data_IF_109847758229
#
_entry.id   IF_109847758229
#
_cell.length_a   1.000
_cell.length_b   1.000
_cell.length_c   1.000
_cell.angle_alpha   90.00
_cell.angle_beta   90.00
_cell.angle_gamma   90.00
#
_symmetry.space_group_name_H-M   'P 1'
#
loop_
_entity.id
_entity.type
_entity.pdbx_description
1 polymer ?
#
# COMPACT_ATOMS: atom_id res chain seq x y z
N UNK A 1 -9.50 54.85 -16.92
CA UNK A 1 -8.14 55.26 -16.56
C UNK A 1 -7.36 54.25 -17.69
N UNK A 2 -6.94 54.44 -18.41
CA UNK A 2 -5.45 55.30 -18.76
C UNK A 2 -4.53 55.20 -18.08
N UNK A 3 -3.13 55.47 -18.10
CA UNK A 3 -2.18 55.39 -19.47
C UNK A 3 -0.87 54.26 -19.23
N UNK A 4 -0.77 53.52 -19.98
CA UNK A 4 0.67 53.56 -21.39
C UNK A 4 2.20 54.26 -20.30
N UNK A 5 3.26 53.64 -20.46
CA UNK A 5 4.20 53.88 -20.39
C UNK A 5 5.22 52.61 -20.82
N UNK A 6 6.27 52.65 -21.35
CA UNK A 6 6.90 51.52 -22.27
C UNK A 6 8.63 51.95 -22.60
N UNK A 7 9.60 51.77 -22.73
CA UNK A 7 9.69 50.39 -23.23
C UNK A 7 11.61 50.66 -23.59
N UNK A 8 12.30 49.48 -24.10
CA UNK A 8 13.81 49.26 -24.17
C UNK A 8 14.70 48.54 -23.07
N UNK A 9 14.91 47.77 -23.20
CA UNK A 9 15.92 47.35 -24.69
C UNK A 9 17.03 45.77 -24.59
N UNK A 10 16.47 44.64 -24.99
CA UNK A 10 17.42 44.26 -26.37
C UNK A 10 18.90 43.90 -25.72
N UNK A 11 19.73 42.58 -25.87
CA UNK A 11 20.07 42.19 -26.67
C UNK A 11 20.51 40.37 -26.36
N UNK A 12 20.93 39.81 -27.21
CA UNK A 12 21.03 38.16 -27.77
C UNK A 12 22.00 38.65 -28.66
N UNK A 13 22.74 37.47 -29.63
CA UNK A 13 23.22 36.09 -28.72
C UNK A 13 24.47 35.97 -29.13
N UNK A 14 25.29 35.17 -28.81
CA UNK A 14 26.61 34.37 -29.52
C UNK A 14 26.69 33.01 -28.64
N UNK A 15 27.19 31.89 -29.25
CA UNK A 15 27.68 30.69 -28.99
C UNK A 15 29.25 30.18 -29.32
N UNK A 16 30.02 29.60 -28.71
CA UNK A 16 31.50 28.81 -28.98
C UNK A 16 32.46 28.86 -28.50
N UNK A 17 33.36 27.99 -28.30
CA UNK A 17 33.85 26.51 -29.13
C UNK A 17 33.98 25.06 -28.55
N UNK A 18 33.56 24.21 -28.87
CA UNK A 18 34.48 22.99 -28.87
C UNK A 18 35.97 23.33 -29.89
N UNK A 19 36.78 22.25 -29.00
CA UNK A 19 37.97 21.76 -29.99
C UNK A 19 37.64 20.15 -29.94
N UNK A 20 37.94 19.47 -30.90
CA UNK A 20 39.10 18.21 -31.50
C UNK A 20 39.20 17.37 -30.54
N UNK A 21 39.10 15.76 -30.47
CA UNK A 21 39.58 14.72 -31.59
C UNK A 21 41.17 14.57 -31.92
N UNK A 22 41.70 14.25 -31.20
CA UNK A 22 42.53 13.47 -31.47
C UNK A 22 43.18 12.40 -30.96
N UNK A 23 43.43 11.09 -31.22
CA UNK A 23 44.19 10.30 -31.65
C UNK A 23 43.94 8.78 -30.71
N UNK A 24 43.95 7.99 -31.19
CA UNK A 24 44.68 6.96 -31.72
C UNK A 24 45.64 6.24 -31.23
N UNK A 25 45.88 5.69 -30.71
CA UNK A 25 47.18 4.23 -31.06
C UNK A 25 46.47 2.95 -30.15
N UNK A 26 46.43 1.81 -31.17
CA UNK A 26 46.06 0.59 -30.69
C UNK A 26 47.42 0.08 -30.88
N UNK A 27 47.70 -1.18 -30.27
CA UNK A 27 48.33 -2.70 -30.19
C UNK A 27 49.76 -2.08 -29.32
N UNK A 28 49.99 -3.56 -28.59
CA UNK A 28 50.95 -4.50 -28.00
C UNK A 28 50.59 -5.66 -27.51
N UNK A 29 50.13 -6.51 -28.19
CA UNK A 29 50.34 -7.90 -28.11
C UNK A 29 51.56 -8.09 -27.95
N UNK A 30 52.28 -9.05 -26.64
CA UNK A 30 53.09 -9.70 -26.42
C UNK A 30 53.05 -11.25 -25.74
N UNK A 31 52.82 -12.04 -26.82
CA UNK A 31 52.71 -13.49 -26.87
C UNK A 31 54.67 -13.91 -26.27
N UNK A 32 54.85 -14.53 -25.07
CA UNK A 32 55.86 -15.15 -25.08
C UNK A 32 56.02 -16.64 -24.28
N UNK A 33 55.92 -17.70 -25.07
CA UNK A 33 56.16 -18.94 -24.75
C UNK A 33 57.04 -19.08 -23.56
N UNK A 34 57.19 -19.88 -22.55
CA UNK A 34 58.01 -19.92 -21.99
C UNK A 34 57.78 -21.67 -20.96
N UNK A 35 58.60 -22.71 -20.68
CA UNK A 35 58.54 -23.52 -20.70
C UNK A 35 57.85 -24.38 -19.03
N UNK A 36 56.74 -25.13 -19.51
CA UNK A 36 56.16 -26.16 -18.46
C UNK A 36 57.24 -26.99 -17.51
N UNK A 37 57.28 -26.69 -16.25
CA UNK A 37 58.57 -27.91 -15.47
C UNK A 37 57.48 -29.31 -15.57
N UNK A 38 58.64 -29.93 -15.48
CA UNK A 38 57.97 -31.39 -15.17
C UNK A 38 57.65 -32.14 -13.98
N UNK A 39 56.82 -33.16 -13.25
CA UNK A 39 56.90 -33.26 -12.39
C UNK A 39 57.34 -33.78 -11.12
N UNK A 40 57.21 -33.46 -10.46
CA UNK A 40 58.00 -34.52 -9.19
C UNK A 40 57.51 -34.72 -8.20
N UNK A 41 57.56 -35.90 -8.29
CA UNK A 41 57.28 -37.41 -7.29
C UNK A 41 57.67 -37.30 -5.95
N UNK A 42 56.39 -36.37 -5.36
CA UNK A 42 56.84 -36.49 -4.04
C UNK A 42 55.14 -37.32 -3.57
N UNK A 43 55.28 -38.84 -2.68
CA UNK A 43 54.12 -39.39 -2.32
C UNK A 43 54.36 -38.99 -0.63
N UNK A 44 53.47 -39.42 0.02
CA UNK A 44 53.61 -38.93 1.61
C UNK A 44 52.85 -37.68 1.98
N UNK A 45 51.62 -37.49 1.74
CA UNK A 45 51.33 -36.88 3.24
C UNK A 45 49.66 -36.52 2.61
N UNK A 46 48.92 -36.96 2.54
CA UNK A 46 47.08 -36.94 2.55
C UNK A 46 46.99 -36.35 4.13
N UNK A 47 46.26 -35.53 4.80
CA UNK A 47 45.89 -35.61 6.28
C UNK A 47 43.88 -36.54 5.91
N UNK A 48 44.00 -36.99 6.88
CA UNK A 48 43.00 -38.06 7.34
C UNK A 48 41.87 -37.41 7.10
N UNK A 49 40.75 -37.82 6.05
CA UNK A 49 39.49 -37.21 5.81
C UNK A 49 38.45 -37.55 6.76
N UNK A 50 38.48 -36.16 7.55
CA UNK A 50 37.05 -36.60 8.56
C UNK A 50 35.69 -37.45 8.28
N UNK A 51 35.52 -38.31 9.16
CA UNK A 51 34.15 -39.09 8.86
C UNK A 51 32.99 -38.12 8.30
N UNK A 52 32.14 -38.45 7.36
CA UNK A 52 31.07 -38.02 6.68
C UNK A 52 30.07 -38.06 7.72
N UNK A 53 30.13 -37.02 8.58
CA UNK A 53 28.54 -36.41 8.89
C UNK A 53 27.40 -36.60 8.24
N UNK A 54 26.79 -38.09 8.40
CA UNK A 54 25.24 -38.25 7.88
C UNK A 54 24.22 -36.91 7.93
N UNK A 55 24.80 -35.27 7.20
CA UNK A 55 23.92 -34.42 6.90
C UNK A 55 22.48 -34.72 6.11
N UNK A 56 21.53 -34.91 7.30
CA UNK A 56 19.88 -34.56 6.85
C UNK A 56 20.36 -33.49 5.67
N UNK A 57 19.31 -33.97 4.65
CA UNK A 57 19.62 -33.39 3.67
C UNK A 57 18.53 -31.95 4.08
N UNK A 58 19.13 -30.60 4.28
CA UNK A 58 19.18 -29.51 4.33
C UNK A 58 17.98 -29.10 3.03
N UNK A 59 16.28 -29.20 3.33
CA UNK A 59 15.74 -28.95 2.19
C UNK A 59 15.69 -27.69 1.13
N UNK A 60 16.86 -27.67 0.24
CA UNK A 60 17.37 -26.69 -0.47
C UNK A 60 16.42 -25.83 -1.31
N UNK A 61 16.24 -24.78 -1.09
CA UNK A 61 15.25 -23.49 -1.49
C UNK A 61 14.68 -22.30 -0.95
N UNK A 62 14.76 -22.43 0.37
CA UNK A 62 14.07 -21.67 0.88
C UNK A 62 15.31 -20.45 1.77
N UNK A 63 15.96 -19.39 1.27
CA UNK A 63 17.07 -18.60 1.88
C UNK A 63 16.19 -17.96 2.83
N UNK A 64 16.93 -17.63 3.49
CA UNK A 64 17.02 -16.88 4.89
C UNK A 64 15.79 -15.72 4.69
N UNK A 65 14.49 -16.20 5.51
CA UNK A 65 13.28 -15.29 5.41
C UNK A 65 13.92 -13.71 6.60
N UNK A 66 12.85 -13.05 5.17
CA UNK A 66 13.34 -11.64 5.78
C UNK A 66 13.30 -11.11 7.46
N UNK A 67 14.32 -10.63 7.87
CA UNK A 67 14.79 -10.33 9.29
C UNK A 67 13.66 -9.50 10.27
N UNK A 68 13.66 -9.80 11.22
CA UNK A 68 12.43 -9.62 12.56
C UNK A 68 13.10 -7.92 12.39
N UNK A 69 13.98 -6.86 12.04
CA UNK A 69 14.19 -5.80 11.96
C UNK A 69 13.16 -5.23 10.92
N UNK A 70 13.23 -5.81 9.89
CA UNK A 70 12.61 -5.77 8.62
C UNK A 70 11.36 -5.66 8.55
N UNK A 71 10.72 -6.69 9.14
CA UNK A 71 9.23 -6.93 9.97
C UNK A 71 8.52 -5.88 10.54
N UNK A 72 9.20 -5.26 11.62
CA UNK A 72 9.21 -4.58 12.72
C UNK A 72 9.18 -3.33 12.20
N UNK A 73 10.17 -2.74 11.38
CA UNK A 73 10.04 -1.49 10.78
C UNK A 73 9.16 -0.74 9.79
N UNK A 74 8.56 -2.49 9.02
CA UNK A 74 7.32 -2.10 8.42
C UNK A 74 5.69 -1.70 9.14
N UNK A 75 5.51 -2.29 10.33
CA UNK A 75 4.96 -2.47 11.29
C UNK A 75 4.83 -1.13 11.82
N UNK A 76 5.71 -0.41 12.17
CA UNK A 76 6.17 0.97 12.49
C UNK A 76 5.44 1.96 11.35
N UNK A 77 6.33 1.62 10.28
CA UNK A 77 6.21 2.45 9.23
C UNK A 77 4.93 3.00 8.67
N UNK A 78 3.93 2.04 9.24
CA UNK A 78 2.66 2.03 8.95
C UNK A 78 1.65 1.97 10.23
N UNK A 79 2.40 2.07 11.19
CA UNK A 79 1.64 2.15 12.23
C UNK A 79 1.91 3.94 12.22
N UNK A 80 2.70 4.57 12.17
CA UNK A 80 3.03 6.38 12.19
C UNK A 80 2.25 6.58 10.94
N UNK A 81 2.33 5.88 9.94
CA UNK A 81 2.03 6.51 8.63
C UNK A 81 0.39 6.82 8.44
N UNK A 82 -0.35 6.14 8.81
CA UNK A 82 -1.68 6.19 8.97
C UNK A 82 -2.67 7.19 9.90
N UNK A 83 -2.47 7.49 11.04
CA UNK A 83 -3.07 8.89 11.12
C UNK A 83 -1.92 10.24 10.78
N UNK A 84 -0.78 9.47 10.67
CA UNK A 84 -0.26 11.55 9.57
C UNK A 84 -1.07 11.17 8.38
N UNK A 85 -1.71 10.56 7.38
CA UNK A 85 -2.17 10.53 6.45
C UNK A 85 -3.86 10.76 6.81
N UNK A 86 -4.56 10.45 7.48
CA UNK A 86 -5.96 10.51 7.92
C UNK A 86 -6.09 11.94 8.76
N UNK A 87 -5.23 12.61 9.26
CA UNK A 87 -5.34 13.60 10.57
C UNK A 87 -4.45 15.09 9.83
N UNK A 88 -3.04 14.45 9.77
CA UNK A 88 -2.01 15.96 10.13
C UNK A 88 -1.85 16.32 8.36
N UNK A 89 -2.24 15.72 6.93
CA UNK A 89 -1.74 16.13 5.85
C UNK A 89 -2.70 17.52 5.89
N UNK A 90 -3.82 17.55 6.14
CA UNK A 90 -4.59 18.51 6.02
C UNK A 90 -5.01 19.74 6.69
N UNK A 91 -3.70 20.08 8.09
CA UNK A 91 -3.96 20.92 8.65
C UNK A 91 -5.03 21.33 9.56
N UNK A 92 -5.79 20.83 9.87
CA UNK A 92 -7.38 21.25 10.05
C UNK A 92 -7.18 21.06 11.74
N UNK A 93 -6.21 20.69 12.73
CA UNK A 93 -6.27 20.58 13.87
C UNK A 93 -5.86 21.37 14.73
N UNK A 94 -6.07 22.20 15.75
CA UNK A 94 -5.38 22.87 16.77
C UNK A 94 -4.38 22.42 17.19
N UNK A 95 -3.80 21.52 17.37
CA UNK A 95 -2.19 21.44 17.87
C UNK A 95 -1.62 21.63 16.53
N UNK A 96 -2.36 22.30 15.59
CA UNK A 96 -1.40 22.26 13.83
C UNK A 96 0.02 23.30 14.68
N UNK A 97 1.09 22.69 13.88
CA UNK A 97 2.11 23.59 14.06
C UNK A 97 3.05 23.58 15.39
N UNK A 98 2.29 22.71 16.56
CA UNK A 98 3.04 22.33 17.51
C UNK A 98 3.54 20.86 17.78
N UNK A 99 4.68 20.66 16.94
CA UNK A 99 5.85 19.17 17.21
C UNK A 99 5.62 18.21 18.37
N UNK A 100 5.63 19.06 19.40
CA UNK A 100 5.57 17.54 20.74
C UNK A 100 3.99 16.96 21.27
N UNK A 101 3.04 18.12 20.58
CA UNK A 101 1.88 18.14 20.53
C UNK A 101 1.53 16.91 19.39
N UNK A 102 2.07 17.47 18.24
CA UNK A 102 1.67 16.56 17.24
C UNK A 102 2.70 14.99 17.12
N UNK A 103 3.70 15.07 17.55
CA UNK A 103 4.48 13.62 17.92
C UNK A 103 3.20 13.07 18.86
N UNK A 104 3.13 13.39 20.13
CA UNK A 104 1.91 12.65 20.91
C UNK A 104 0.96 12.30 20.34
N UNK A 105 0.41 12.99 19.22
CA UNK A 105 -0.99 12.92 18.82
C UNK A 105 -0.77 11.39 18.00
N UNK A 106 0.58 11.70 16.69
CA UNK A 106 0.95 10.63 16.02
C UNK A 106 0.81 9.28 16.75
N UNK A 107 1.68 9.41 18.01
CA UNK A 107 1.55 8.17 18.80
C UNK A 107 0.30 7.32 19.63
N UNK A 108 -0.17 8.37 19.74
CA UNK A 108 -1.34 8.19 20.78
C UNK A 108 -2.61 7.78 19.39
N UNK A 109 -2.40 7.80 18.22
CA UNK A 109 -3.52 7.91 16.94
C UNK A 109 -3.08 6.45 16.44
N UNK A 110 -1.69 5.71 16.82
CA UNK A 110 -0.74 4.69 15.98
C UNK A 110 -1.62 3.43 16.46
N UNK A 111 -2.64 2.89 17.53
CA UNK A 111 -3.38 1.70 17.72
C UNK A 111 -4.17 2.08 16.96
N UNK A 112 -5.14 3.14 16.77
CA UNK A 112 -6.21 3.04 16.47
C UNK A 112 -6.08 3.18 15.02
N UNK A 113 -5.55 4.16 13.99
CA UNK A 113 -5.40 4.33 12.66
C UNK A 113 -4.27 3.44 12.08
N UNK A 114 -3.24 3.86 12.62
CA UNK A 114 -2.27 2.58 12.37
C UNK A 114 -3.07 0.92 13.01
N UNK A 115 -3.52 0.60 13.80
CA UNK A 115 -3.85 -0.62 13.89
C UNK A 115 -5.05 -1.09 13.35
N UNK A 116 -5.85 -0.07 13.00
CA UNK A 116 -6.84 -0.55 11.65
C UNK A 116 -6.50 -1.00 10.47
N UNK A 117 -4.88 -0.22 10.21
CA UNK A 117 -4.14 -0.45 8.89
C UNK A 117 -3.79 -1.82 8.74
N UNK A 118 -3.26 -1.92 9.78
CA UNK A 118 -2.30 -3.44 9.96
C UNK A 118 -2.96 -4.57 10.16
N UNK A 119 -4.09 -4.41 10.82
CA UNK A 119 -5.15 -5.20 11.04
C UNK A 119 -5.95 -5.50 9.45
N UNK A 120 -6.45 -4.60 9.15
CA UNK A 120 -7.29 -5.21 7.85
C UNK A 120 -6.24 -5.52 6.63
N UNK A 121 -4.65 -5.20 6.91
CA UNK A 121 -3.76 -5.61 6.48
C UNK A 121 -3.51 -7.20 6.31
N UNK A 122 -3.70 -7.39 7.51
CA UNK A 122 -3.09 -8.72 8.16
C UNK A 122 -4.45 -9.74 7.62
N UNK A 123 -5.69 -9.79 7.98
CA UNK A 123 -7.01 -10.43 7.57
C UNK A 123 -7.01 -10.46 6.22
N UNK A 124 -6.99 -8.97 5.39
CA UNK A 124 -6.86 -9.25 3.69
C UNK A 124 -6.18 -10.39 3.35
N UNK A 125 -4.80 -10.54 3.55
CA UNK A 125 -4.00 -11.31 3.45
C UNK A 125 -3.86 -12.96 4.43
N UNK A 126 -4.83 -12.82 5.07
CA UNK A 126 -5.07 -14.44 5.56
C UNK A 126 -6.14 -14.71 5.13
N UNK A 127 -6.93 -13.82 5.04
CA UNK A 127 -8.23 -14.63 4.59
C UNK A 127 -8.04 -14.51 2.67
N UNK A 128 -7.25 -14.08 1.88
CA UNK A 128 -7.24 -14.34 0.48
C UNK A 128 -8.06 -13.07 -0.57
N UNK A 129 -8.18 -12.07 0.60
CA UNK A 129 -8.94 -11.10 0.02
C UNK A 129 -8.08 -10.23 -1.12
N UNK A 130 -9.26 -9.80 -2.36
CA UNK A 130 -8.43 -8.97 -2.98
C UNK A 130 -8.53 -7.47 -2.61
N UNK A 131 -8.22 -6.45 -3.50
CA UNK A 131 -7.80 -5.36 -3.40
C UNK A 131 -9.46 -4.92 -3.10
N UNK A 132 -10.86 -4.90 -3.84
CA UNK A 132 -12.12 -4.84 -3.09
C UNK A 132 -12.61 -5.64 -1.66
N UNK A 133 -11.88 -6.72 -1.48
CA UNK A 133 -12.36 -7.06 0.13
C UNK A 133 -11.68 -5.83 1.15
N UNK A 134 -10.44 -5.63 0.79
CA UNK A 134 -9.63 -5.03 1.34
C UNK A 134 -10.12 -3.55 1.35
N UNK A 135 -10.65 -2.71 0.39
CA UNK A 135 -10.98 -1.56 0.01
C UNK A 135 -12.58 -1.63 0.93
N UNK A 136 -13.78 -2.65 1.34
CA UNK A 136 -14.66 -2.98 2.07
C UNK A 136 -14.25 -3.03 3.50
N UNK A 137 -13.54 -3.48 3.92
CA UNK A 137 -13.12 -3.49 5.26
C UNK A 137 -12.01 -2.41 5.58
N UNK A 138 -11.95 -1.09 4.48
CA UNK A 138 -11.33 0.07 5.51
C UNK A 138 -12.85 0.74 4.99
N UNK A 139 -13.58 0.70 4.35
CA UNK A 139 -14.75 1.05 4.15
C UNK A 139 -15.64 0.68 5.31
N UNK A 140 -15.59 -0.04 6.27
CA UNK A 140 -16.30 -0.70 7.62
C UNK A 140 -15.43 0.02 8.42
N UNK A 141 -14.25 0.48 8.39
CA UNK A 141 -13.38 0.90 9.65
C UNK A 141 -13.49 2.64 9.51
N UNK A 142 -13.92 2.86 8.16
CA UNK A 142 -14.52 4.38 8.28
C UNK A 142 -15.63 4.76 8.93
N UNK A 143 -16.39 3.83 8.20
CA UNK A 143 -17.87 4.01 9.03
C UNK A 143 -17.65 4.08 10.55
N UNK A 144 -17.30 2.66 11.11
CA UNK A 144 -16.77 3.04 12.30
C UNK A 144 -16.43 3.86 12.87
N UNK A 145 -14.95 4.49 12.56
CA UNK A 145 -14.82 5.84 13.04
C UNK A 145 -15.73 6.79 13.28
N UNK A 146 -16.47 7.40 12.30
CA UNK A 146 -17.70 8.37 12.14
C UNK A 146 -18.92 8.14 12.68
N UNK A 147 -19.14 6.70 12.77
CA UNK A 147 -20.79 6.26 13.07
C UNK A 147 -20.91 5.66 14.75
N UNK A 148 -19.62 5.32 15.21
CA UNK A 148 -19.35 4.61 16.77
C UNK A 148 -18.18 5.16 17.45
N UNK A 149 -17.07 5.40 16.60
CA UNK A 149 -15.50 5.73 17.22
C UNK A 149 -16.14 7.53 18.24
N UNK A 150 -15.92 8.06 16.57
CA UNK A 150 -16.02 9.37 16.95
C UNK A 150 -17.17 9.95 17.13
N UNK A 151 -18.05 9.57 16.79
CA UNK A 151 -19.67 10.15 16.73
C UNK A 151 -19.50 11.17 16.02
N UNK A 152 -18.84 11.55 15.12
CA UNK A 152 -19.14 12.86 14.17
C UNK A 152 -20.20 12.66 13.59
N UNK A 153 -20.91 11.81 12.61
CA UNK A 153 -22.21 11.50 12.25
C UNK A 153 -23.63 11.76 13.19
N UNK A 154 -22.99 11.75 13.96
CA UNK A 154 -24.30 12.14 15.11
C UNK A 154 -23.90 13.77 16.14
N UNK A 155 -22.79 13.92 15.81
CA UNK A 155 -22.90 15.53 16.81
C UNK A 155 -22.60 16.27 15.57
N UNK A 156 -24.02 17.04 15.91
CA UNK A 156 -24.84 18.33 15.01
C UNK A 156 -24.00 19.56 15.03
N UNK A 157 -23.71 19.85 16.06
CA UNK A 157 -23.25 20.80 16.45
C UNK A 157 -21.05 20.70 17.03
N UNK A 158 -20.29 21.33 16.15
CA UNK A 158 -19.07 21.26 17.32
C UNK A 158 -18.96 23.20 17.17
N UNK A 159 -18.57 23.77 18.25
CA UNK A 159 -18.09 24.79 18.14
C UNK A 159 -17.23 25.34 17.85
N UNK A 160 -16.06 24.84 17.94
CA UNK A 160 -14.43 24.88 17.50
C UNK A 160 -14.70 24.94 15.72
N UNK A 161 -15.64 24.42 14.93
CA UNK A 161 -15.26 24.40 13.17
C UNK A 161 -16.93 25.26 12.84
N UNK A 162 -16.41 26.29 12.71
CA UNK A 162 -17.38 27.39 11.80
C UNK A 162 -18.42 26.61 10.61
N UNK A 163 -18.08 25.48 9.90
CA UNK A 163 -18.81 25.07 8.95
C UNK A 163 -19.44 24.30 9.09
N UNK A 164 -19.31 23.49 10.64
CA UNK A 164 -20.14 22.23 10.65
C UNK A 164 -21.59 21.99 10.57
N UNK A 165 -22.30 23.16 11.21
CA UNK A 165 -23.58 23.15 11.17
C UNK A 165 -23.84 22.90 9.79
N UNK A 166 -23.32 23.44 8.44
CA UNK A 166 -23.53 23.34 7.49
C UNK A 166 -23.56 22.09 6.79
N UNK A 167 -22.09 21.53 6.96
CA UNK A 167 -21.72 20.60 6.30
C UNK A 167 -22.70 18.89 7.27
N UNK A 168 -23.17 19.19 8.59
CA UNK A 168 -24.66 18.56 8.59
C UNK A 168 -25.57 18.23 8.30
N UNK A 169 -26.53 19.75 8.06
CA UNK A 169 -27.38 19.88 7.72
C UNK A 169 -27.96 20.01 5.90
N UNK A 170 -27.12 20.32 5.38
CA UNK A 170 -27.29 20.68 3.75
C UNK A 170 -28.03 19.66 3.24
N UNK A 171 -27.31 18.41 3.53
CA UNK A 171 -27.90 16.84 2.62
C UNK A 171 -28.03 15.63 3.82
N UNK A 172 -28.73 16.56 5.01
CA UNK A 172 -29.46 15.49 6.03
C UNK A 172 -30.19 14.78 5.28
N UNK A 173 -30.24 13.78 4.97
CA UNK A 173 -31.31 12.34 4.57
C UNK A 173 -32.74 12.60 5.81
N UNK A 174 -33.53 12.81 5.46
CA UNK A 174 -35.04 12.97 6.57
C UNK A 174 -35.49 11.89 7.05
N UNK A 175 -35.26 11.68 8.66
CA UNK A 175 -36.26 10.57 9.47
C UNK A 175 -35.15 9.48 9.85
N UNK A 176 -33.67 9.95 9.08
CA UNK A 176 -32.72 9.20 9.55
C UNK A 176 -31.29 10.20 10.33
N UNK A 177 -31.59 11.56 10.08
CA UNK A 177 -30.87 12.91 10.50
C UNK A 177 -29.05 12.65 10.27
N UNK A 178 -29.19 12.19 9.27
CA UNK A 178 -27.56 11.68 8.77
C UNK A 178 -27.63 12.31 8.27
N UNK A 179 -26.43 13.45 7.59
CA UNK A 179 -26.15 14.60 6.60
C UNK A 179 -25.06 13.04 5.34
N UNK A 180 -25.59 13.00 4.21
CA UNK A 180 -25.31 12.21 3.37
C UNK A 180 -23.51 12.54 3.06
N UNK A 181 -23.47 13.94 3.14
CA UNK A 181 -21.98 14.67 2.75
C UNK A 181 -21.19 13.90 3.00
N UNK A 182 -21.63 13.86 4.75
CA UNK A 182 -20.43 13.85 6.04
C UNK A 182 -20.11 12.15 5.48
N UNK A 183 -21.24 11.67 5.81
CA UNK A 183 -20.95 9.62 5.59
C UNK A 183 -20.35 9.61 4.31
N UNK A 184 -20.42 10.07 3.16
CA UNK A 184 -19.58 9.50 1.92
C UNK A 184 -18.22 10.11 2.16
N UNK A 185 -18.25 11.44 2.50
CA UNK A 185 -16.65 12.17 2.24
C UNK A 185 -15.55 11.55 3.83
N UNK A 186 -16.50 11.42 4.65
CA UNK A 186 -15.43 10.77 5.86
C UNK A 186 -14.96 9.46 5.58
N UNK A 187 -16.55 8.72 5.44
CA UNK A 187 -15.91 7.16 5.25
C UNK A 187 -14.94 6.90 3.66
N UNK A 188 -15.16 7.83 2.63
CA UNK A 188 -14.33 7.49 1.82
C UNK A 188 -12.75 7.98 1.61
N UNK A 189 -12.39 9.08 2.84
CA UNK A 189 -11.72 9.83 3.25
C UNK A 189 -10.45 8.86 4.25
N UNK A 190 -11.28 8.21 4.97
CA UNK A 190 -10.72 6.54 6.05
C UNK A 190 -9.85 5.60 5.19
N UNK A 191 -10.99 5.23 3.92
CA UNK A 191 -10.83 3.98 3.45
C UNK A 191 -9.26 4.65 2.22
N UNK A 192 -9.35 5.61 1.75
CA UNK A 192 -7.98 5.95 1.03
C UNK A 192 -6.92 6.32 1.95
N UNK A 193 -7.19 7.58 3.23
CA UNK A 193 -6.02 8.06 4.10
C UNK A 193 -5.42 7.51 4.83
N UNK A 194 -6.67 6.88 5.41
CA UNK A 194 -6.12 5.87 6.58
C UNK A 194 -5.61 4.41 6.55
N UNK A 195 -5.86 3.88 5.03
CA UNK A 195 -5.81 2.35 4.44
C UNK A 195 -5.12 2.06 3.72
N UNK A 196 -5.96 2.37 2.64
CA UNK A 196 -5.03 2.12 1.57
C UNK A 196 -3.88 2.94 0.73
N UNK A 197 -3.87 4.44 0.93
CA UNK A 197 -2.54 4.89 0.42
C UNK A 197 -1.73 4.56 1.87
N UNK A 198 -1.51 4.86 2.79
CA UNK A 198 -0.57 4.18 4.26
C UNK A 198 0.03 2.68 3.49
N UNK A 199 -1.09 1.80 3.62
CA UNK A 199 -0.14 0.49 3.32
C UNK A 199 0.58 0.28 1.94
N UNK A 200 -0.29 1.07 0.62
CA UNK A 200 0.45 0.83 -0.64
C UNK A 200 1.69 1.85 -0.39
N UNK A 201 1.87 2.69 0.65
CA UNK A 201 3.23 3.21 0.50
C UNK A 201 4.54 2.45 1.19
N UNK A 202 3.98 2.18 2.17
CA UNK A 202 4.55 0.59 3.16
C UNK A 202 4.77 -0.42 1.78
N UNK A 203 3.78 -0.62 1.43
CA UNK A 203 4.54 -2.63 0.65
C UNK A 203 5.50 -1.95 -0.76
N UNK A 204 5.15 -0.02 -1.24
CA UNK A 204 6.73 -0.26 -1.86
C UNK A 204 8.00 -0.54 -2.03
N UNK A 205 7.83 0.20 -0.56
CA UNK A 205 9.57 0.41 0.13
C UNK A 205 9.59 -0.84 0.63
N UNK A 206 8.70 -1.72 1.39
CA UNK A 206 9.27 -3.05 2.13
C UNK A 206 8.66 -4.65 1.03
N UNK A 207 9.34 -4.11 -0.39
CA UNK A 207 8.95 -5.62 -1.46
C UNK A 207 9.57 -7.18 -0.89
N UNK A 208 10.27 -7.25 -0.28
CA UNK A 208 10.67 -8.26 0.27
C UNK A 208 9.79 -8.69 1.69
N UNK A 209 8.82 -8.06 1.76
CA UNK A 209 7.69 -8.72 3.10
C UNK A 209 5.69 -8.92 1.98
N UNK A 210 6.39 -8.90 0.71
CA UNK A 210 4.81 -8.98 -0.21
C UNK A 210 4.48 -10.01 0.21
N UNK A 211 3.48 -10.39 0.50
CA UNK A 211 2.10 -11.65 0.58
C UNK A 211 2.41 -12.03 1.44
N UNK A 212 2.94 -11.51 2.84
CA UNK A 212 3.45 -12.58 4.21
C UNK A 212 3.00 -11.76 5.03
N UNK A 213 2.53 -12.21 6.01
CA UNK A 213 2.29 -11.82 7.42
C UNK A 213 3.13 -10.93 8.01
N UNK A 214 2.57 -10.12 9.05
CA UNK A 214 4.01 -9.01 9.67
C UNK A 214 3.73 -9.47 11.08
N UNK A 215 2.28 -9.98 11.67
CA UNK A 215 2.06 -9.89 13.06
C UNK A 215 2.13 -11.80 13.22
N UNK A 216 1.99 -12.25 14.30
CA UNK A 216 2.09 -13.61 14.85
C UNK A 216 0.38 -13.35 15.85
N UNK A 217 -0.40 -14.18 16.80
CA UNK A 217 -1.08 -14.39 16.75
C UNK A 217 -1.31 -13.23 18.37
N UNK A 218 -0.13 -13.52 18.96
CA UNK A 218 0.14 -12.35 20.22
C UNK A 218 -0.19 -10.89 19.19
N UNK A 219 1.20 -10.77 18.49
CA UNK A 219 0.98 -9.40 17.79
C UNK A 219 -0.69 -8.94 17.15
N UNK A 220 -1.57 -9.67 16.49
CA UNK A 220 -2.55 -9.29 16.28
C UNK A 220 -3.66 -9.41 17.41
N UNK A 221 -3.44 -9.98 18.80
CA UNK A 221 -4.34 -9.84 19.81
C UNK A 221 -4.14 -8.26 20.02
N UNK A 222 -2.61 -7.98 20.82
CA UNK A 222 -1.68 -6.65 21.11
C UNK A 222 -2.32 -5.24 20.55
N UNK A 223 -2.83 -5.58 18.87
CA UNK A 223 -2.75 -4.50 18.00
C UNK A 223 -4.54 -4.87 18.24
N UNK A 224 -5.37 -5.48 18.41
CA UNK A 224 -7.21 -5.67 18.43
C UNK A 224 -7.23 -4.84 19.65
N UNK A 225 -6.04 -4.94 20.98
CA UNK A 225 -6.45 -4.69 22.14
C UNK A 225 -5.87 -3.02 22.06
N UNK A 226 -5.19 -2.64 21.91
CA UNK A 226 -5.08 -1.49 21.28
C UNK A 226 -5.49 -0.32 20.44
N UNK A 227 -6.23 -1.31 19.68
CA UNK A 227 -7.11 -0.33 18.91
C UNK A 227 -8.29 0.00 19.46
N UNK A 228 -8.92 -0.74 20.35
CA UNK A 228 -10.03 -1.35 21.61
C UNK A 228 -10.33 0.22 22.23
N UNK A 229 -8.89 0.02 22.69
CA UNK A 229 -8.62 0.85 24.18
C UNK A 229 -8.57 2.24 23.41
N UNK A 230 -7.93 2.77 22.15
CA UNK A 230 -7.66 3.91 21.67
C UNK A 230 -9.29 4.47 21.29
N UNK A 231 -10.06 2.98 20.84
CA UNK A 231 -11.96 3.20 19.82
C UNK A 231 -12.28 4.27 21.33
N UNK A 232 -12.69 2.80 22.33
CA UNK A 232 -13.31 3.51 23.45
C UNK A 232 -12.98 4.89 24.35
N UNK A 233 -11.81 5.33 24.41
CA UNK A 233 -10.84 6.16 25.02
C UNK A 233 -11.85 7.86 23.89
N UNK A 234 -11.95 7.65 22.80
CA UNK A 234 -12.26 8.59 21.76
C UNK A 234 -13.53 8.92 22.09
N UNK A 235 -14.41 7.25 21.73
CA UNK A 235 -16.02 7.53 22.07
C UNK A 235 -16.25 7.91 23.36
N UNK A 236 -16.02 7.58 24.38
CA UNK A 236 -15.99 8.47 25.44
C UNK A 236 -15.98 9.40 25.80
N UNK A 237 -14.73 10.29 25.37
CA UNK A 237 -13.96 11.44 25.08
C UNK A 237 -15.36 12.38 24.47
N UNK A 238 -15.52 12.16 23.18
CA UNK A 238 -16.64 12.88 22.65
C UNK A 238 -17.92 12.75 22.86
N UNK A 239 -17.99 11.92 23.51
CA UNK A 239 -19.92 11.91 24.37
C UNK A 239 -19.64 13.09 25.81
N UNK A 240 -18.53 13.10 26.37
CA UNK A 240 -18.24 14.30 27.20
C UNK A 240 -18.23 15.41 26.88
N UNK A 241 -17.29 15.55 25.42
CA UNK A 241 -17.15 16.95 24.38
C UNK A 241 -18.19 17.23 23.91
N UNK A 242 -19.18 16.45 23.39
CA UNK A 242 -20.02 16.91 22.52
C UNK A 242 -21.32 16.83 23.05
N UNK A 243 -22.11 17.63 22.45
CA UNK A 243 -23.80 17.02 22.34
C UNK A 243 -24.31 16.03 21.40
N UNK A 244 -23.41 14.33 21.24
CA UNK A 244 -23.82 13.75 20.85
C UNK A 244 -25.14 13.23 20.36
N UNK A 245 -25.86 12.85 19.68
CA UNK A 245 -27.30 12.51 19.35
C UNK A 245 -27.31 10.85 19.06
N UNK A 246 -25.82 10.20 19.29
CA UNK A 246 -25.93 8.96 19.28
C UNK A 246 -26.56 7.89 20.37
N UNK A 247 -28.19 7.69 19.89
CA UNK A 247 -28.60 6.80 20.96
C UNK A 247 -28.74 5.50 20.67
N UNK A 248 -28.73 4.47 21.79
CA UNK A 248 -28.66 2.97 21.78
C UNK A 248 -29.38 2.40 20.15
N UNK A 249 -30.47 2.82 19.87
CA UNK A 249 -31.03 2.27 18.36
C UNK A 249 -29.67 3.04 17.13
N UNK A 250 -29.57 4.05 17.08
CA UNK A 250 -28.40 4.79 15.97
C UNK A 250 -27.17 3.42 16.18
N UNK A 251 -26.47 3.49 17.36
CA UNK A 251 -25.61 3.03 17.02
C UNK A 251 -25.77 1.33 17.08
N UNK A 252 -26.88 0.75 17.14
CA UNK A 252 -26.82 -0.50 16.67
C UNK A 252 -27.42 -0.69 15.38
N UNK A 253 -27.92 0.22 14.67
CA UNK A 253 -27.62 0.38 13.33
C UNK A 253 -26.86 0.55 12.19
N UNK A 254 -25.60 1.33 13.38
CA UNK A 254 -24.71 1.29 12.51
C UNK A 254 -23.83 0.43 13.04
N UNK A 255 -23.78 -0.37 14.16
CA UNK A 255 -22.59 -1.61 13.88
C UNK A 255 -23.74 -2.81 12.78
N UNK A 256 -24.64 -2.76 12.80
CA UNK A 256 -24.94 -3.56 11.53
C UNK A 256 -24.90 -3.24 10.29
N UNK A 257 -24.79 -2.02 9.99
CA UNK A 257 -24.63 -1.59 8.68
C UNK A 257 -22.63 -1.75 8.49
N UNK A 258 -21.36 -1.96 9.21
CA UNK A 258 -20.66 -2.30 9.67
C UNK A 258 -20.33 -3.52 9.64
N UNK A 259 -21.14 -4.17 10.10
CA UNK A 259 -21.12 -6.16 10.04
C UNK A 259 -21.32 -6.57 8.65
N UNK A 260 -22.18 -5.24 8.24
CA UNK A 260 -22.92 -5.66 6.76
C UNK A 260 -22.02 -5.59 5.57
N UNK A 261 -20.69 -4.68 6.03
CA UNK A 261 -19.84 -4.51 4.84
C UNK A 261 -18.60 -5.14 5.22
N UNK A 262 -18.02 -5.60 6.68
CA UNK A 262 -17.52 -6.59 6.94
C UNK A 262 -17.85 -7.86 5.93
N UNK A 263 -19.33 -8.57 6.18
CA UNK A 263 -19.60 -8.99 5.67
C UNK A 263 -19.54 -9.37 4.02
N UNK A 264 -19.59 -8.38 3.48
CA UNK A 264 -19.46 -8.18 2.16
C UNK A 264 -18.26 -8.53 1.50
N UNK A 265 -17.06 -8.23 2.32
CA UNK A 265 -15.59 -8.11 1.88
C UNK A 265 -15.32 -9.30 2.29
N UNK A 266 -15.90 -10.68 2.96
CA UNK A 266 -15.93 -11.71 2.58
C UNK A 266 -16.61 -12.73 1.40
N UNK A 267 -17.51 -12.28 0.63
CA UNK A 267 -18.08 -12.61 -0.06
C UNK A 267 -17.37 -12.99 -1.56
N UNK A 268 -17.74 -13.29 -2.67
CA UNK A 268 -17.03 -13.45 -3.80
C UNK A 268 -16.52 -11.50 -4.45
N UNK A 269 -17.45 -10.87 -3.72
CA UNK A 269 -17.07 -9.58 -4.36
C UNK A 269 -15.43 -9.39 -3.66
N UNK A 270 -15.29 -9.76 -3.10
CA UNK A 270 -14.26 -9.41 -1.76
C UNK A 270 -13.21 -10.39 -1.83
N UNK A 271 -13.48 -11.33 -2.33
CA UNK A 271 -12.12 -13.20 -2.36
C UNK A 271 -11.76 -13.13 -3.98
N UNK A 272 -10.74 -13.39 -3.69
CA UNK A 272 -10.33 -14.15 -5.29
C UNK A 272 -10.89 -15.72 -5.46
N UNK A 273 -11.32 -15.62 -6.83
CA UNK A 273 -12.51 -16.67 -7.40
C UNK A 273 -10.98 -18.22 -7.34
N UNK A 274 -11.05 -19.06 -6.85
CA UNK A 274 -10.01 -20.48 -6.83
C UNK A 274 -9.04 -20.62 -5.88
N UNK A 275 -8.83 -20.40 -4.60
CA UNK A 275 -8.09 -20.72 -3.48
C UNK A 275 -8.53 -21.50 -2.79
N UNK A 276 -9.46 -22.90 -3.23
CA UNK A 276 -10.29 -23.54 -2.71
C UNK A 276 -10.31 -24.94 -3.34
N UNK A 277 -9.04 -25.38 -3.25
CA UNK A 277 -8.28 -26.77 -4.35
C UNK A 277 -7.21 -26.52 -4.33
N UNK A 278 -6.59 -26.85 -3.51
CA UNK A 278 -4.45 -27.29 -3.30
C UNK A 278 -4.23 -28.19 -1.81
N UNK A 279 -4.75 -28.29 -0.61
CA UNK A 279 -4.52 -28.28 0.26
C UNK A 279 -4.96 -29.58 0.94
N UNK A 280 -5.65 -30.82 0.32
CA UNK A 280 -6.42 -31.64 0.76
C UNK A 280 -6.50 -33.23 -0.12
N UNK A 281 -5.91 -33.09 -1.48
CA UNK A 281 -5.97 -34.29 -2.31
C UNK A 281 -4.52 -35.09 -2.95
N UNK A 282 -3.56 -34.54 -1.89
CA UNK A 282 -2.13 -35.74 -2.22
C UNK A 282 -1.86 -36.57 -0.53
N UNK A 283 -2.72 -36.25 0.52
CA UNK A 283 -2.73 -37.03 1.54
C UNK A 283 -3.21 -38.14 2.25
N UNK A 284 -3.87 -38.65 0.94
CA UNK A 284 -4.94 -39.71 1.30
C UNK A 284 -4.69 -40.74 0.14
N UNK A 285 -3.81 -41.27 0.25
CA UNK A 285 -3.29 -42.49 -0.74
C UNK A 285 -2.32 -43.54 -0.04
N UNK A 286 -1.24 -43.18 0.53
CA UNK A 286 -0.13 -43.57 0.60
C UNK A 286 0.28 -44.38 2.02
N UNK A 287 -1.02 -45.25 2.51
CA UNK A 287 -1.05 -45.42 3.70
C UNK A 287 -2.02 -47.11 3.12
N UNK A 288 -1.82 -48.00 1.96
CA UNK A 288 -2.55 -49.18 2.31
C UNK A 288 -2.12 -50.15 1.42
N UNK A 289 -0.64 -50.18 1.62
CA UNK A 289 -0.59 -51.48 1.01
C UNK A 289 1.48 -51.99 1.57
N UNK A 290 1.13 -52.61 2.79
CA UNK A 290 2.46 -53.39 3.19
C UNK A 290 2.01 -54.40 3.56
N UNK A 291 1.99 -56.14 2.72
CA UNK A 291 2.04 -57.60 2.74
C UNK A 291 2.47 -58.02 1.24
N UNK A 292 3.38 -59.06 1.77
CA UNK A 292 4.18 -59.77 0.32
C UNK A 292 4.54 -59.75 -0.45
N UNK A 293 6.07 -59.65 -0.15
CA UNK A 293 7.49 -61.23 -0.29
C UNK A 293 6.70 -61.70 -1.54
N UNK A 294 8.03 -62.60 -2.09
CA UNK A 294 8.25 -63.56 -2.79
C UNK A 294 9.46 -62.96 -4.92
N UNK A 295 10.10 -62.87 -5.13
CA UNK A 295 10.14 -63.63 -6.14
C UNK A 295 11.57 -63.43 -7.12
N UNK A 296 12.24 -63.34 -7.75
CA UNK A 296 12.62 -64.21 -8.81
C UNK A 296 13.29 -63.46 -9.78
N UNK A 297 14.20 -62.66 -10.74
CA UNK A 297 14.13 -63.32 -12.13
C UNK A 297 14.07 -62.42 -13.12
N UNK A 298 15.15 -61.83 -13.94
CA UNK A 298 15.46 -61.66 -14.96
C UNK A 298 14.94 -60.92 -16.80
N UNK A 299 15.85 -60.63 -17.55
CA UNK A 299 15.66 -60.66 -18.62
C UNK A 299 14.96 -58.95 -19.41
N UNK A 300 15.91 -58.09 -19.54
CA UNK A 300 15.28 -57.68 -21.40
C UNK A 300 14.55 -56.62 -21.58
N UNK A 301 15.29 -55.93 -22.59
CA UNK A 301 15.07 -54.46 -23.27
C UNK A 301 13.94 -54.00 -24.46
N UNK A 302 13.75 -52.87 -23.54
CA UNK A 302 13.30 -51.97 -25.49
C UNK A 302 11.74 -51.95 -25.54
N UNK A 303 11.39 -50.70 -25.41
CA UNK A 303 10.61 -50.31 -26.43
C UNK A 303 10.28 -48.78 -26.69
N UNK A 304 10.70 -48.03 -27.45
CA UNK A 304 10.04 -46.62 -27.98
C UNK A 304 8.99 -46.37 -28.31
N UNK A 305 8.31 -45.54 -27.45
CA UNK A 305 6.98 -44.78 -27.80
C UNK A 305 6.82 -43.50 -27.72
N UNK A 306 6.77 -42.82 -29.37
CA UNK A 306 7.16 -41.18 -29.21
C UNK A 306 5.32 -40.78 -28.37
N UNK A 307 5.88 -39.48 -27.90
CA UNK A 307 5.36 -38.44 -26.73
C UNK A 307 4.56 -37.70 -28.28
N UNK A 308 3.53 -37.18 -28.59
CA UNK A 308 3.15 -36.37 -29.50
C UNK A 308 3.43 -34.82 -28.81
N UNK A 309 3.66 -33.80 -28.63
CA UNK A 309 4.42 -32.82 -28.58
C UNK A 309 2.63 -31.79 -28.90
N UNK A 310 2.29 -32.08 -27.85
CA UNK A 310 1.00 -30.90 -27.82
C UNK A 310 1.48 -29.21 -27.54
N UNK A 311 1.17 -28.83 -28.78
CA UNK A 311 1.91 -27.38 -28.62
C UNK A 311 0.78 -26.65 -27.53
N UNK A 312 1.55 -26.12 -26.36
CA UNK A 312 1.03 -25.35 -25.02
C UNK A 312 0.46 -24.55 -25.62
N UNK A 313 -1.64 -24.43 -25.69
CA UNK A 313 -2.15 -23.83 -25.96
C UNK A 313 -1.97 -22.69 -25.32
N UNK A 314 -1.89 -21.35 -26.20
CA UNK A 314 -1.94 -19.97 -25.40
C UNK A 314 -2.89 -19.33 -24.63
N UNK A 315 -2.36 -19.46 -23.69
CA UNK A 315 -3.32 -19.02 -22.32
C UNK A 315 -4.14 -18.58 -22.69
N UNK A 316 -5.54 -18.41 -22.20
CA UNK A 316 -6.62 -17.09 -22.60
C UNK A 316 -6.16 -15.93 -22.48
N UNK A 317 -6.22 -15.11 -23.46
CA UNK A 317 -6.06 -13.70 -23.48
C UNK A 317 -7.41 -13.25 -22.61
N UNK A 318 -6.89 -12.23 -21.77
CA UNK A 318 -7.83 -12.03 -20.45
C UNK A 318 -8.28 -11.08 -21.55
N UNK A 319 -9.42 -11.27 -22.63
CA UNK A 319 -10.09 -10.37 -23.18
C UNK A 319 -10.94 -9.05 -22.42
N UNK A 320 -10.28 -7.91 -21.70
CA UNK A 320 -11.20 -7.04 -21.44
C UNK A 320 -9.86 -6.64 -20.09
N UNK A 321 -9.04 -6.57 -19.87
CA UNK A 321 -8.38 -5.46 -19.28
C UNK A 321 -7.88 -4.39 -19.90
N UNK A 322 -8.23 -3.28 -19.31
CA UNK A 322 -7.57 -1.91 -19.45
C UNK A 322 -5.84 -2.03 -19.54
N UNK A 323 -5.12 -1.21 -20.42
CA UNK A 323 -3.94 -0.51 -20.02
C UNK A 323 -3.89 0.18 -19.40
N UNK A 324 -3.30 -0.17 -18.41
CA UNK A 324 -2.97 0.94 -16.92
C UNK A 324 -2.24 2.40 -17.81
N UNK A 325 -2.61 3.58 -17.42
CA UNK A 325 -2.07 4.90 -17.64
C UNK A 325 -0.80 4.98 -17.56
N UNK A 326 0.26 5.85 -18.02
CA UNK A 326 1.57 6.18 -17.37
C UNK A 326 1.83 6.28 -16.25
N UNK A 327 2.59 5.92 -15.00
CA UNK A 327 3.22 6.09 -13.85
C UNK A 327 2.65 7.69 -13.63
N UNK A 328 3.39 8.72 -13.99
CA UNK A 328 3.20 9.89 -14.22
C UNK A 328 1.68 10.47 -14.35
N UNK A 329 0.57 9.86 -15.29
CA UNK A 329 -0.29 10.55 -15.18
C UNK A 329 -1.11 9.70 -14.13
N UNK A 330 -0.78 8.71 -13.11
CA UNK A 330 -1.37 8.36 -12.04
C UNK A 330 -1.11 9.36 -10.92
N UNK A 331 -0.34 10.21 -10.48
CA UNK A 331 0.29 10.99 -9.91
C UNK A 331 -0.60 12.06 -10.08
N UNK A 332 -1.20 12.72 -11.10
CA UNK A 332 -1.95 13.34 -11.51
C UNK A 332 -3.56 13.62 -11.31
N UNK A 333 -3.61 12.23 -11.81
CA UNK A 333 -5.19 11.69 -11.45
C UNK A 333 -5.32 11.33 -9.57
N UNK A 334 -4.04 10.71 -8.92
CA UNK A 334 -4.60 10.66 -7.51
C UNK A 334 -4.41 11.95 -7.00
N UNK A 335 -3.68 12.83 -7.15
CA UNK A 335 -3.94 14.19 -6.85
C UNK A 335 -5.40 15.12 -7.14
N UNK A 336 -5.65 15.04 -8.20
CA UNK A 336 -6.66 15.72 -9.09
C UNK A 336 -8.18 14.46 -7.88
N UNK A 337 -7.83 13.63 -8.02
CA UNK A 337 -9.18 12.81 -7.53
C UNK A 337 -9.02 13.23 -6.15
N UNK A 338 -8.36 12.83 -5.28
CA UNK A 338 -8.45 13.06 -3.76
C UNK A 338 -8.91 15.06 -3.67
N UNK A 339 -8.05 15.99 -4.39
CA UNK A 339 -8.24 17.22 -4.40
C UNK A 339 -9.94 17.35 -4.84
N UNK A 340 -10.48 16.66 -5.76
CA UNK A 340 -12.27 16.89 -5.97
C UNK A 340 -12.75 16.71 -4.95
N UNK A 341 -12.65 15.48 -4.36
CA UNK A 341 -13.42 15.41 -2.90
C UNK A 341 -13.17 16.53 -1.88
N UNK A 342 -12.21 16.90 -1.36
CA UNK A 342 -11.75 17.43 -0.27
C UNK A 342 -12.57 18.88 -0.63
N UNK A 343 -12.40 19.37 -1.87
CA UNK A 343 -13.10 20.88 -2.42
C UNK A 343 -14.34 20.88 -2.66
N UNK A 344 -14.94 19.69 -2.22
CA UNK A 344 -16.15 19.50 -2.51
C UNK A 344 -17.11 20.22 -2.09
N UNK A 345 -18.14 21.06 -2.17
CA UNK A 345 -19.14 21.94 -1.88
C UNK A 345 -20.40 21.14 -1.15
N UNK A 346 -20.85 21.40 0.06
CA UNK A 346 -21.99 21.16 0.95
C UNK A 346 -23.26 20.66 0.66
N UNK A 347 -23.21 20.03 -0.98
CA UNK A 347 -23.98 19.73 -2.07
C UNK A 347 -25.01 18.36 -2.23
N UNK A 348 -26.35 18.21 -2.58
CA UNK A 348 -26.21 16.27 -3.11
C UNK A 348 -25.61 16.61 -4.44
N UNK A 349 -24.97 17.29 -5.25
CA UNK A 349 -24.38 17.17 -6.41
C UNK A 349 -22.91 17.17 -6.11
N UNK A 350 -22.61 17.16 -4.98
CA UNK A 350 -21.28 16.97 -4.77
C UNK A 350 -21.16 15.39 -3.69
N UNK A 351 -22.74 14.79 -3.08
CA UNK A 351 -22.54 13.86 -2.87
C UNK A 351 -22.22 12.91 -4.61
N UNK A 352 -23.44 13.11 -5.25
CA UNK A 352 -23.80 11.89 -6.19
C UNK A 352 -21.95 12.24 -7.26
N UNK A 353 -21.78 13.82 -7.24
CA UNK A 353 -20.16 13.73 -8.11
C UNK A 353 -19.32 12.56 -7.28
N UNK A 354 -19.27 12.21 -5.59
CA UNK A 354 -17.82 11.86 -5.18
C UNK A 354 -18.37 10.41 -5.25
N UNK A 355 -19.61 10.13 -5.61
CA UNK A 355 -20.26 8.51 -5.21
C UNK A 355 -20.01 7.88 -6.77
N UNK A 356 -19.89 8.82 -7.66
CA UNK A 356 -19.62 8.68 -9.04
C UNK A 356 -18.01 8.20 -9.37
N UNK A 357 -17.48 9.73 -9.00
CA UNK A 357 -15.90 9.55 -8.76
C UNK A 357 -15.45 8.26 -8.32
N UNK A 358 -15.45 7.76 -7.26
CA UNK A 358 -15.00 6.86 -6.24
C UNK A 358 -15.89 5.15 -7.07
N UNK A 359 -16.63 5.60 -7.73
CA UNK A 359 -17.14 4.43 -8.39
C UNK A 359 -15.91 4.10 -9.39
N UNK A 360 -15.98 5.48 -10.13
CA UNK A 360 -15.47 5.39 -11.59
C UNK A 360 -13.97 5.14 -11.54
N UNK A 361 -13.36 5.54 -10.06
CA UNK A 361 -12.04 5.36 -9.99
C UNK A 361 -11.55 3.94 -9.41
N UNK A 362 -12.72 3.14 -8.81
CA UNK A 362 -12.94 1.59 -8.19
C UNK A 362 -13.05 0.92 -9.18
N UNK A 363 -13.58 0.98 -10.27
CA UNK A 363 -13.60 0.63 -11.55
C UNK A 363 -12.66 0.43 -12.53
N UNK A 364 -12.00 1.31 -12.59
CA UNK A 364 -10.90 1.77 -13.48
C UNK A 364 -9.24 1.19 -12.47
N UNK A 365 -9.13 1.30 -11.47
CA UNK A 365 -7.97 0.44 -10.15
C UNK A 365 -8.38 -1.20 -10.52
N UNK A 366 -9.55 -1.70 -10.68
CA UNK A 366 -10.01 -3.20 -11.03
C UNK A 366 -9.59 -3.43 -12.24
N UNK A 367 -9.80 -2.57 -13.28
CA UNK A 367 -9.27 -2.73 -14.07
C UNK A 367 -7.90 -2.86 -14.57
N UNK A 368 -7.37 -2.10 -14.30
CA UNK A 368 -5.91 -2.00 -14.65
C UNK A 368 -4.96 -2.96 -13.71
N UNK A 369 -5.80 -3.40 -12.08
CA UNK A 369 -4.77 -4.21 -11.53
C UNK A 369 -4.75 -5.89 -12.02
N UNK A 370 -6.21 -5.89 -13.19
CA UNK A 370 -5.72 -7.16 -14.17
C UNK A 370 -5.25 -7.14 -15.07
N UNK A 371 -4.56 -5.97 -15.14
CA UNK A 371 -3.68 -6.00 -16.85
C UNK A 371 -2.22 -6.72 -16.34
N UNK A 372 -1.70 -7.37 -17.75
CA UNK A 372 -0.30 -7.60 -17.58
C UNK A 372 0.94 -6.80 -17.19
N UNK A 373 0.64 -5.50 -17.39
CA UNK A 373 1.79 -4.18 -17.42
C UNK A 373 1.51 -2.99 -16.06
N UNK A 374 -0.12 -3.88 -15.28
CA UNK A 374 -0.11 -3.31 -13.75
C UNK A 374 1.38 -3.80 -12.78
N UNK A 375 1.72 -2.62 -12.80
CA UNK A 375 2.83 -2.66 -11.41
C UNK A 375 3.03 -2.11 -10.14
N UNK A 376 3.86 -2.29 -9.77
CA UNK A 376 4.28 -1.52 -8.17
C UNK A 376 4.04 -0.09 -8.40
N UNK A 377 4.81 0.13 -9.29
CA UNK A 377 4.72 1.59 -9.95
C UNK A 377 3.49 2.32 -9.92
N UNK A 378 2.95 1.77 -10.49
CA UNK A 378 1.70 2.56 -10.98
C UNK A 378 0.66 2.65 -9.34
N UNK A 379 0.79 1.68 -8.67
CA UNK A 379 -0.14 1.77 -7.66
C UNK A 379 0.68 2.89 -6.57
N UNK A 380 2.07 2.94 -6.39
CA UNK A 380 3.07 4.65 -5.61
C UNK A 380 2.84 5.30 -6.18
N UNK A 381 2.49 5.34 -7.43
CA UNK A 381 2.32 6.70 -8.20
C UNK A 381 0.90 7.42 -8.08
N UNK A 382 -0.34 6.61 -7.68
CA UNK A 382 -1.53 6.52 -7.96
C UNK A 382 -1.65 7.52 -6.51
N UNK A 383 -1.02 6.32 -5.06
CA UNK A 383 -1.16 6.67 -4.03
C UNK A 383 -0.10 7.98 -3.53
N UNK A 384 1.00 8.00 -4.35
CA UNK A 384 1.91 9.59 -4.57
C UNK A 384 1.10 10.81 -4.53
N UNK A 385 0.35 10.54 -5.95
CA UNK A 385 -0.55 11.75 -5.92
C UNK A 385 -1.60 12.04 -5.37
N UNK A 386 -2.07 10.95 -4.35
CA UNK A 386 -3.24 11.27 -3.47
C UNK A 386 -2.70 11.77 -2.11
N UNK A 387 -1.83 11.15 -1.72
CA UNK A 387 -0.88 12.20 -0.65
C UNK A 387 -0.81 13.19 -1.36
N UNK A 388 -0.48 13.76 -2.29
CA UNK A 388 0.27 15.10 -2.87
C UNK A 388 -0.98 16.20 -2.71
N UNK A 389 -2.47 15.43 -3.35
CA UNK A 389 -3.55 16.09 -3.27
C UNK A 389 -4.01 16.68 -2.15
N UNK A 390 -3.52 15.90 -1.16
CA UNK A 390 -4.43 16.47 0.43
C UNK A 390 -3.38 17.11 1.10
N UNK A 391 -2.02 16.84 1.13
CA UNK A 391 -1.34 17.98 1.60
C UNK A 391 -1.17 19.01 0.92
N UNK A 392 -1.73 20.00 0.06
CA UNK A 392 -1.46 20.63 -0.61
C UNK A 392 -2.51 21.57 -0.16
N UNK A 393 -3.70 20.81 -0.07
CA UNK A 393 -4.65 20.99 0.60
C UNK A 393 -4.63 21.87 1.86
N UNK A 394 -4.01 21.25 2.29
CA UNK A 394 -2.90 21.85 3.75
C UNK A 394 -3.12 23.25 3.85
N UNK A 395 -2.63 23.86 2.79
CA UNK A 395 -2.50 25.46 2.76
C UNK A 395 -3.65 26.03 2.38
N UNK A 396 -4.70 25.63 1.87
CA UNK A 396 -6.36 26.27 1.84
C UNK A 396 -7.39 25.90 2.54
N UNK A 397 -6.94 25.24 3.23
CA UNK A 397 -8.15 24.41 4.02
C UNK A 397 -8.43 25.80 5.55
N UNK A 398 -9.40 26.28 6.18
CA UNK A 398 -9.48 26.93 7.50
C UNK A 398 -8.28 26.88 8.43
N UNK A 399 -7.91 28.04 8.74
CA UNK A 399 -6.89 28.10 9.83
C UNK A 399 -8.02 27.46 11.04
N UNK A 400 -7.37 26.65 11.74
CA UNK A 400 -8.15 26.07 13.05
C UNK A 400 -7.89 27.08 14.16
N UNK A 401 -8.70 27.28 14.98
CA UNK A 401 -8.79 28.23 16.35
C UNK A 401 -7.57 28.03 17.18
N UNK A 402 -7.10 28.74 17.11
CA UNK A 402 -6.17 29.03 17.85
C UNK A 402 -4.85 29.33 17.50
N UNK A 403 -4.22 28.40 16.09
CA UNK A 403 -3.75 28.35 15.23
C UNK A 403 -3.33 29.87 14.79
N UNK A 404 -1.79 30.39 14.40
CA UNK A 404 -1.19 31.23 13.85
C UNK A 404 -0.93 30.86 12.23
N UNK A 405 -1.05 31.93 11.50
CA UNK A 405 -1.43 31.09 9.59
C UNK A 405 0.13 30.57 9.41
N UNK A 406 1.25 30.95 10.47
CA UNK A 406 2.69 31.16 9.69
C UNK A 406 2.61 29.59 10.67
N UNK A 407 1.73 29.35 11.57
CA UNK A 407 2.51 27.79 12.18
C UNK A 407 1.68 26.95 11.37
N UNK A 408 0.66 27.13 10.63
CA UNK A 408 -0.57 26.34 9.87
C UNK A 408 0.98 26.44 8.03
N UNK A 409 1.30 27.46 7.82
CA UNK A 409 1.98 27.34 6.48
C UNK A 409 3.33 26.45 6.95
N UNK A 410 3.98 26.48 7.93
CA UNK A 410 5.25 25.55 8.15
C UNK A 410 5.05 24.34 8.23
N UNK A 411 3.96 24.04 9.05
CA UNK A 411 3.60 22.55 9.20
C UNK A 411 3.15 22.00 7.69
N UNK A 412 2.42 22.77 6.88
CA UNK A 412 1.87 22.25 5.44
C UNK A 412 3.30 21.91 4.67
N UNK A 413 4.23 22.93 4.89
CA UNK A 413 5.79 22.93 4.62
C UNK A 413 6.32 21.87 4.68
N UNK A 414 6.28 21.50 5.63
CA UNK A 414 7.30 20.77 5.99
C UNK A 414 6.41 19.12 5.74
N UNK A 415 5.37 18.36 5.98
CA UNK A 415 4.26 17.80 5.56
C UNK A 415 4.85 17.67 4.10
N UNK A 416 4.96 18.60 3.16
CA UNK A 416 4.96 18.67 1.55
C UNK A 416 6.43 17.94 1.28
N UNK A 417 6.95 18.55 2.07
CA UNK A 417 8.56 18.14 2.10
C UNK A 417 9.07 16.78 2.39
N UNK A 418 8.46 16.27 3.77
CA UNK A 418 8.46 14.34 3.96
C UNK A 418 7.16 13.67 2.84
N UNK A 419 6.34 13.89 2.08
CA UNK A 419 5.62 13.52 1.07
C UNK A 419 6.07 13.32 -0.33
N UNK A 420 7.08 14.50 -0.33
CA UNK A 420 8.07 14.62 -1.82
C UNK A 420 8.72 13.57 -1.45
N UNK A 421 9.75 13.66 -0.82
CA UNK A 421 10.68 12.65 -0.05
C UNK A 421 9.97 11.77 -0.22
N UNK A 422 9.11 11.40 0.62
CA UNK A 422 8.69 9.63 0.42
C UNK A 422 8.75 9.50 -1.03
N UNK A 423 7.91 10.16 -1.83
CA UNK A 423 7.79 9.79 -3.01
C UNK A 423 8.48 9.20 -4.35
N UNK A 424 10.21 9.88 -4.02
CA UNK A 424 11.30 10.17 -4.14
C UNK A 424 11.72 8.63 -3.40
N UNK A 425 11.74 8.47 -2.25
CA UNK A 425 11.74 6.93 -1.57
C UNK A 425 11.04 5.80 -2.65
N UNK A 426 9.95 5.96 -2.52
CA UNK A 426 9.02 5.14 -3.56
C UNK A 426 9.62 4.88 -4.66
N UNK A 427 9.97 5.92 -5.80
CA UNK A 427 10.53 5.57 -6.60
C UNK A 427 11.84 4.88 -6.94
N UNK A 428 12.83 5.42 -6.20
CA UNK A 428 13.82 4.71 -6.56
C UNK A 428 13.66 3.05 -5.84
N UNK A 429 12.63 2.52 -4.54
CA UNK A 429 12.62 1.59 -4.71
C UNK A 429 11.91 0.98 -5.83
N UNK A 430 11.15 1.00 -6.42
CA UNK A 430 10.44 0.51 -7.72
C UNK A 430 11.63 0.49 -8.79
N UNK A 431 12.69 1.14 -9.00
CA UNK A 431 13.51 1.19 -10.23
C UNK A 431 14.43 0.17 -10.22
N UNK A 432 15.46 0.34 -8.41
CA UNK A 432 16.08 -0.64 -8.44
C UNK A 432 15.77 -1.91 -8.89
N UNK A 433 14.71 -2.50 -8.74
CA UNK A 433 14.49 -3.92 -9.30
C UNK A 433 14.04 -4.10 -10.53
N UNK A 434 13.99 -3.12 -11.53
CA UNK A 434 13.80 -3.23 -13.09
C UNK A 434 15.26 -3.74 -13.51
N UNK A 435 16.20 -3.42 -12.85
CA UNK A 435 18.00 -3.90 -13.25
C UNK A 435 18.22 -5.15 -12.65
N UNK A 436 17.80 -5.79 -11.60
CA UNK A 436 18.19 -7.19 -11.29
C UNK A 436 17.82 -8.37 -11.95
N UNK A 437 16.63 -8.01 -12.57
CA UNK A 437 15.60 -9.19 -13.83
C UNK A 437 16.73 -9.29 -14.72
N UNK A 438 17.58 -8.61 -15.60
CA UNK A 438 18.50 -8.31 -16.62
C UNK A 438 19.96 -8.71 -16.66
N UNK A 439 20.23 -9.39 -15.20
CA UNK A 439 21.36 -8.97 -15.24
C UNK A 439 22.42 -10.15 -15.06
N UNK A 440 21.45 -11.47 -14.71
CA UNK A 440 21.89 -12.51 -14.34
C UNK A 440 21.43 -14.05 -15.64
N UNK A 441 21.40 -13.93 -16.59
CA UNK A 441 21.46 -14.90 -17.52
C UNK A 441 22.76 -14.41 -18.59
N UNK A 442 23.85 -14.36 -18.26
CA UNK A 442 24.97 -13.83 -19.43
C UNK A 442 26.15 -13.87 -18.07
N UNK A 443 26.61 -15.00 -17.67
CA UNK A 443 28.23 -15.27 -17.38
C UNK A 443 28.54 -16.69 -17.26
N UNK A 444 29.34 -17.44 -18.05
CA UNK A 444 29.74 -18.44 -17.86
C UNK A 444 29.20 -19.86 -17.72
#
# INVERSE_FOLDING_TARGET
MSARGRPSDADGPTPAPTPDIEGSDPGSTRDVDGPLPEPTSDVDNLPAHPAADDGAADPAGAGPGPSRLRRWGAVVALAALAPICAEFLVAYLDITGNLAESLFAVVFFMPLYGGAAILIREVALRAGLRWQGRALLAAAFGLSMTAIIDLSLWTPTNPDIEFWADLQSTTRIPGLDLSAYALVTWVLGHVVMSVLVPQTVVASTARSLRGRPWLGSIGLVLWSAGFLTVAVAIHLGERDANDVEAGPVRLAVSALAVLAVVALAFTRVGRRPGGASDVGASDVGASAARSTDAGVSDAGPAAVGASPLAPYALSPERTGALTPPRPILLIALGAIGMALVDLAPFTWWAVAGIVVLAGVVSFAVGRWTRSATWSPAHAAAFAWGALMGRTLLGFASPVPLGVSVAAKVAHSGVLTVLVLSLGVLMWRGVRRTGHAGIGSSHTS
#
